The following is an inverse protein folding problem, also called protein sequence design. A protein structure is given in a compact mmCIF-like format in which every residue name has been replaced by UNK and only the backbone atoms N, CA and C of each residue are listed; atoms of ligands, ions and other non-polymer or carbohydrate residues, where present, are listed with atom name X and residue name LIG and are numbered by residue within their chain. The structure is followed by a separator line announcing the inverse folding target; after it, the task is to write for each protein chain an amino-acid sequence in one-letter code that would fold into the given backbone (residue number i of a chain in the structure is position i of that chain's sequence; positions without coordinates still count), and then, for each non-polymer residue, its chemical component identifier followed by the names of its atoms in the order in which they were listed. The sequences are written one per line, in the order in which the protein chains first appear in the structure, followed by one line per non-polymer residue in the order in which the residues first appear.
data_IF_595573301609
#
_entry.id   IF_595573301609
#
_cell.length_a   1.000
_cell.length_b   1.000
_cell.length_c   1.000
_cell.angle_alpha   90.00
_cell.angle_beta   90.00
_cell.angle_gamma   90.00
#
_symmetry.space_group_name_H-M   'P 1'
#
loop_
_entity.id
_entity.type
_entity.pdbx_description
1 polymer ?
#
# COMPACT_ATOMS: atom_id res chain seq x y z
N UNK A 1 0.81 31.12 -0.27
CA UNK A 1 0.75 30.58 -1.94
C UNK A 1 1.63 29.22 -2.29
N UNK A 2 2.04 28.98 -2.94
CA UNK A 2 2.81 27.59 -2.77
C UNK A 2 1.60 26.32 -2.09
N UNK A 3 1.69 26.43 -1.00
CA UNK A 3 0.89 25.46 -0.31
C UNK A 3 -0.69 25.27 -0.20
N UNK A 4 -1.20 26.41 -1.08
CA UNK A 4 -2.61 26.07 -1.77
C UNK A 4 -2.63 25.64 -3.14
N UNK A 5 -1.31 26.17 -4.21
CA UNK A 5 -1.10 26.01 -5.52
C UNK A 5 -0.89 24.06 -5.17
N UNK A 6 0.02 23.93 -4.40
CA UNK A 6 0.53 22.09 -4.24
C UNK A 6 -0.78 21.56 -3.60
N UNK A 7 -1.63 22.12 -2.31
CA UNK A 7 -3.17 21.52 -2.52
C UNK A 7 -4.16 21.18 -3.37
N UNK A 8 -4.43 22.18 -4.20
CA UNK A 8 -4.98 22.50 -5.55
C UNK A 8 -4.80 21.00 -6.58
N UNK A 9 -3.26 20.99 -6.79
CA UNK A 9 -2.54 19.77 -8.06
C UNK A 9 -2.61 18.66 -7.62
N UNK A 10 -2.20 18.65 -6.02
CA UNK A 10 -1.98 16.79 -5.49
C UNK A 10 -3.72 16.99 -5.56
N UNK A 11 -4.87 17.64 -5.20
CA UNK A 11 -6.49 17.27 -5.26
C UNK A 11 -6.77 16.78 -6.90
N UNK A 12 -6.27 17.87 -7.62
CA UNK A 12 -6.12 17.23 -9.02
C UNK A 12 -5.62 16.40 -9.58
N UNK A 13 -4.42 15.87 -9.32
CA UNK A 13 -3.56 14.31 -9.63
C UNK A 13 -4.23 13.65 -8.49
N UNK A 14 -4.96 13.98 -7.91
CA UNK A 14 -5.69 12.27 -7.14
C UNK A 14 -7.11 12.25 -8.13
N UNK A 15 -7.82 13.14 -8.58
CA UNK A 15 -9.09 12.88 -9.40
C UNK A 15 -8.41 12.76 -10.55
N UNK A 16 -7.50 13.08 -11.24
CA UNK A 16 -7.11 12.26 -12.82
C UNK A 16 -6.98 10.79 -13.05
N UNK A 17 -5.80 10.52 -11.52
CA UNK A 17 -5.67 9.03 -11.33
C UNK A 17 -6.77 7.92 -10.71
N UNK A 18 -7.85 8.33 -10.33
CA UNK A 18 -8.73 7.69 -10.01
C UNK A 18 -9.93 7.87 -11.13
N UNK A 19 -9.70 8.82 -12.12
CA UNK A 19 -10.78 8.66 -13.73
C UNK A 19 -10.01 7.80 -14.09
N UNK A 20 -8.39 7.42 -14.51
CA UNK A 20 -7.90 6.92 -15.48
C UNK A 20 -7.84 5.70 -14.82
N UNK A 21 -8.22 4.95 -13.63
CA UNK A 21 -7.90 3.65 -12.71
C UNK A 21 -9.52 3.10 -13.24
N UNK A 22 -10.90 3.71 -12.99
CA UNK A 22 -12.06 3.66 -12.68
C UNK A 22 -12.23 3.25 -14.77
N UNK A 23 -11.68 4.08 -15.65
CA UNK A 23 -11.80 3.67 -16.94
C UNK A 23 -11.04 2.17 -17.41
N UNK A 24 -9.88 2.11 -16.83
CA UNK A 24 -8.84 0.73 -16.90
C UNK A 24 -9.80 -0.18 -16.38
N UNK A 25 -10.33 -0.33 -14.89
CA UNK A 25 -10.98 -1.33 -14.25
C UNK A 25 -13.00 -1.31 -14.86
N UNK A 26 -13.00 -0.44 -15.89
CA UNK A 26 -14.52 -0.67 -16.65
C UNK A 26 -15.55 -0.67 -16.07
N UNK A 27 -15.49 0.70 -14.67
CA UNK A 27 -16.38 1.10 -13.95
C UNK A 27 -17.30 1.72 -14.67
N UNK A 28 -17.33 2.38 -15.52
CA UNK A 28 -17.91 3.15 -16.28
C UNK A 28 -18.56 2.79 -17.46
N UNK A 29 -18.47 1.12 -17.62
CA UNK A 29 -19.37 0.12 -18.49
C UNK A 29 -20.28 -0.04 -17.85
N UNK A 30 -20.28 -0.51 -16.52
CA UNK A 30 -20.87 -1.33 -15.83
C UNK A 30 -22.13 -0.12 -15.28
N UNK A 31 -21.84 0.95 -15.23
CA UNK A 31 -22.68 2.21 -14.85
C UNK A 31 -23.62 2.14 -16.08
N UNK A 32 -22.95 2.84 -17.64
CA UNK A 32 -24.28 2.81 -18.57
C UNK A 32 -24.59 1.67 -19.00
N UNK A 33 -24.70 0.49 -18.46
CA UNK A 33 -25.60 -0.96 -19.01
C UNK A 33 -26.51 -1.03 -17.98
N UNK A 34 -26.50 -0.03 -17.16
CA UNK A 34 -27.34 -1.04 -15.87
C UNK A 34 -28.59 0.25 -15.90
N UNK A 35 -28.53 1.15 -16.16
CA UNK A 35 -29.34 1.84 -16.43
C UNK A 35 -30.19 2.81 -15.49
N UNK A 36 -29.34 2.85 -13.67
CA UNK A 36 -29.32 3.42 -12.49
C UNK A 36 -28.41 2.98 -11.58
N UNK A 37 -28.14 3.73 -10.95
CA UNK A 37 -26.48 3.12 -10.23
C UNK A 37 -27.11 1.68 -8.99
N UNK A 38 -26.24 1.08 -9.16
CA UNK A 38 -26.40 -0.35 -8.80
C UNK A 38 -25.19 -0.24 -7.59
N UNK A 39 -25.55 0.36 -6.37
CA UNK A 39 -24.94 0.69 -4.83
C UNK A 39 -24.44 -0.70 -4.76
N UNK A 40 -25.21 -2.06 -4.97
CA UNK A 40 -24.36 -3.29 -4.78
C UNK A 40 -23.17 -3.56 -5.55
N UNK A 41 -23.77 -3.24 -6.52
CA UNK A 41 -22.30 -3.93 -7.49
C UNK A 41 -20.90 -2.36 -7.57
N UNK A 42 -21.33 -1.90 -7.23
CA UNK A 42 -20.27 -0.66 -6.76
C UNK A 42 -19.17 -0.89 -5.35
N UNK A 43 -20.33 -1.33 -4.68
CA UNK A 43 -20.05 -1.81 -3.02
C UNK A 43 -18.67 -3.09 -3.71
N UNK A 44 -19.70 -4.35 -4.31
CA UNK A 44 -18.41 -5.32 -4.78
C UNK A 44 -17.41 -4.99 -5.13
N UNK A 45 -17.41 -4.18 -6.08
CA UNK A 45 -16.15 -3.68 -7.41
C UNK A 45 -15.05 -2.99 -5.82
N UNK A 46 -15.76 -1.69 -5.60
CA UNK A 46 -14.68 -0.97 -5.07
C UNK A 46 -14.10 -2.21 -3.51
N UNK A 47 -14.81 -3.14 -3.25
CA UNK A 47 -14.03 -4.25 -2.26
C UNK A 47 -13.14 -4.82 -2.99
N UNK A 48 -13.34 -5.64 -4.63
CA UNK A 48 -12.23 -6.10 -4.89
C UNK A 48 -11.27 -5.38 -5.55
N UNK A 49 -11.56 -4.04 -5.83
CA UNK A 49 -10.40 -3.21 -6.46
C UNK A 49 -9.48 -2.89 -4.83
N UNK A 50 -10.17 -2.77 -4.13
CA UNK A 50 -9.63 -1.55 -2.89
C UNK A 50 -8.89 -2.78 -1.70
N UNK A 51 -9.51 -3.87 -1.73
CA UNK A 51 -8.59 -5.63 -1.15
C UNK A 51 -7.83 -5.68 -2.18
N UNK A 52 -7.50 -5.61 -3.51
CA UNK A 52 -6.90 -6.33 -4.46
C UNK A 52 -5.43 -5.40 -4.19
N UNK A 53 -5.55 -4.16 -4.20
CA UNK A 53 -4.83 -2.42 -4.27
C UNK A 53 -3.94 -3.15 -2.40
N UNK A 54 -5.11 -3.49 -1.64
CA UNK A 54 -4.19 -3.37 -0.29
C UNK A 54 -3.26 -4.50 0.02
N UNK A 55 -3.66 -6.04 -0.40
CA UNK A 55 -2.93 -6.92 -1.14
C UNK A 55 -1.83 -6.86 -1.25
N UNK A 56 -1.80 -6.48 -3.07
CA UNK A 56 -0.60 -5.98 -3.26
C UNK A 56 0.36 -4.77 -2.53
N UNK A 57 -0.05 -3.88 -1.99
CA UNK A 57 0.64 -3.19 -1.03
C UNK A 57 1.15 -3.68 0.07
N UNK A 58 0.67 -4.57 0.75
CA UNK A 58 0.87 -5.44 1.63
C UNK A 58 2.15 -6.25 1.53
N UNK A 59 2.15 -7.11 0.41
CA UNK A 59 3.28 -7.89 -0.25
C UNK A 59 4.45 -6.99 -0.55
N UNK A 60 4.43 -5.82 -0.62
CA UNK A 60 5.52 -4.97 -1.26
C UNK A 60 5.74 -4.38 -0.08
N UNK A 61 5.31 -3.74 0.97
CA UNK A 61 5.93 -3.17 2.04
C UNK A 61 7.32 -3.67 2.45
N UNK A 62 7.30 -5.20 2.67
CA UNK A 62 8.26 -5.49 3.73
C UNK A 62 9.54 -5.27 2.50
N UNK A 63 9.48 -5.58 1.29
CA UNK A 63 10.54 -5.65 0.33
C UNK A 63 10.94 -4.29 0.22
N UNK A 64 9.54 -2.99 -0.13
CA UNK A 64 9.90 -1.65 0.14
C UNK A 64 10.67 -1.44 1.06
N UNK A 65 10.58 -1.66 2.23
CA UNK A 65 10.98 -0.90 3.87
C UNK A 65 12.37 -1.60 3.92
N UNK A 66 12.71 -2.67 3.44
CA UNK A 66 14.18 -2.97 3.07
C UNK A 66 14.95 -2.49 2.34
N UNK A 67 14.81 -2.05 1.22
CA UNK A 67 14.88 -1.92 -0.04
C UNK A 67 15.39 -0.36 -0.10
N UNK A 68 14.47 0.52 0.72
CA UNK A 68 14.46 1.48 1.17
C UNK A 68 15.53 2.42 2.07
N UNK A 69 15.55 1.65 3.31
CA UNK A 69 16.25 1.98 4.07
C UNK A 69 17.70 1.36 4.09
N UNK A 70 17.98 0.37 3.30
CA UNK A 70 19.01 -0.07 2.73
C UNK A 70 19.66 -0.96 4.05
N UNK A 71 18.47 -2.07 4.12
CA UNK A 71 18.44 -3.01 5.35
C UNK A 71 19.47 -4.02 5.28
N UNK A 72 20.39 -4.43 5.55
CA UNK A 72 21.29 -4.74 5.63
C UNK A 72 20.49 -6.68 7.02
N UNK A 73 20.45 -8.01 6.37
CA UNK A 73 20.19 -9.29 7.08
C UNK A 73 21.61 -9.46 7.63
N UNK A 74 21.40 -9.90 8.82
CA UNK A 74 22.05 -10.80 9.48
C UNK A 74 21.65 -12.00 9.52
N UNK A 75 22.48 -12.96 8.77
CA UNK A 75 21.83 -14.01 8.75
C UNK A 75 22.77 -15.26 9.51
N UNK A 76 24.31 -14.77 9.89
CA UNK A 76 25.01 -15.45 10.46
C UNK A 76 25.89 -14.11 10.89
N UNK A 77 26.00 -14.29 12.50
CA UNK A 77 26.56 -13.00 13.27
C UNK A 77 28.40 -13.55 12.67
N UNK A 78 29.20 -12.71 12.06
CA UNK A 78 30.05 -12.26 12.04
C UNK A 78 31.28 -11.73 13.19
N UNK A 79 30.72 -11.35 13.58
CA UNK A 79 30.87 -10.16 14.97
C UNK A 79 30.24 -10.35 16.32
N UNK A 80 31.00 -9.95 17.37
CA UNK A 80 30.33 -9.98 18.78
C UNK A 80 29.63 -8.89 18.67
N UNK A 81 29.65 -7.88 18.56
CA UNK A 81 28.23 -6.95 18.46
C UNK A 81 26.91 -7.57 17.49
N UNK A 82 27.16 -8.04 16.45
CA UNK A 82 26.22 -8.76 15.49
C UNK A 82 25.04 -9.89 16.52
N UNK A 83 26.33 -10.75 17.42
CA UNK A 83 25.84 -11.43 17.76
C UNK A 83 25.37 -11.11 19.45
N UNK A 84 25.34 -10.50 19.84
CA UNK A 84 24.69 -9.68 20.94
C UNK A 84 23.22 -8.94 20.73
N UNK A 85 23.45 -8.28 19.16
CA UNK A 85 22.25 -7.75 18.42
C UNK A 85 21.39 -8.14 18.55
N UNK A 86 21.78 -9.25 17.95
CA UNK A 86 20.71 -10.83 17.88
C UNK A 86 20.46 -11.53 19.16
N UNK A 87 20.81 -11.86 19.90
CA UNK A 87 20.70 -12.28 21.43
C UNK A 87 20.03 -11.36 21.92
N UNK A 88 19.75 -10.05 22.13
CA UNK A 88 19.23 -9.11 22.66
C UNK A 88 17.86 -8.68 22.33
N UNK A 89 17.49 -8.93 20.52
CA UNK A 89 16.97 -8.56 20.23
C UNK A 89 15.76 -9.85 20.30
N UNK A 90 16.18 -11.45 20.18
CA UNK A 90 15.46 -12.55 20.56
C UNK A 90 15.04 -12.73 21.77
N UNK A 91 15.87 -11.68 22.87
CA UNK A 91 15.08 -12.17 23.87
C UNK A 91 13.95 -11.02 24.30
N UNK A 92 13.96 -9.74 23.77
CA UNK A 92 12.97 -9.11 23.92
C UNK A 92 12.01 -9.06 22.99
N UNK A 93 12.13 -9.90 21.63
CA UNK A 93 10.97 -10.55 21.34
C UNK A 93 10.08 -11.73 22.19
N UNK A 94 10.66 -12.80 22.97
CA UNK A 94 9.84 -13.43 23.57
C UNK A 94 9.45 -12.71 24.72
N UNK A 95 9.98 -11.79 25.41
CA UNK A 95 9.36 -10.71 26.15
C UNK A 95 8.05 -10.73 25.70
N UNK A 96 7.88 -9.95 24.69
CA UNK A 96 6.86 -9.07 23.74
C UNK A 96 5.41 -10.21 23.73
N UNK A 97 5.87 -11.52 23.06
CA UNK A 97 4.79 -12.30 22.63
C UNK A 97 4.93 -12.29 21.60
#
# INVERSE_FOLDING_TARGET
MLRILLFLGTNVAILAMLSITMRILGVDRVLEESGGLNLNALLVMSAVIGFTGSFISLFLSKWMAKASMGVQIIDRPSSATERWLLDTVARLSEEAG
#
